data_IF_258807748004
#
_entry.id   IF_258807748004
#
_cell.length_a   1.000
_cell.length_b   1.000
_cell.length_c   1.000
_cell.angle_alpha   90.00
_cell.angle_beta   90.00
_cell.angle_gamma   90.00
#
_symmetry.space_group_name_H-M   'P 1'
#
loop_
_entity.id
_entity.type
_entity.pdbx_description
1 polymer ?
#
# COMPACT_ATOMS: atom_id res chain seq x y z
N UNK A 1 15.88 -12.67 6.52
CA UNK A 1 16.20 -12.00 5.10
C UNK A 1 14.67 -11.25 5.56
N UNK A 2 14.69 -9.73 4.86
CA UNK A 2 14.13 -8.19 5.00
C UNK A 2 12.87 -8.74 4.23
N UNK A 3 11.83 -8.43 4.53
CA UNK A 3 10.62 -8.75 3.68
C UNK A 3 9.91 -6.97 3.95
N UNK A 4 10.14 -6.79 2.77
CA UNK A 4 9.31 -5.00 2.29
C UNK A 4 8.09 -4.88 2.79
N UNK A 5 6.88 -5.93 2.73
CA UNK A 5 5.42 -5.80 2.81
C UNK A 5 5.24 -7.26 3.36
N UNK A 6 4.16 -7.60 4.28
CA UNK A 6 3.41 -8.24 5.04
C UNK A 6 3.47 -9.79 4.13
N UNK A 7 3.31 -10.92 4.82
CA UNK A 7 3.12 -12.08 4.40
C UNK A 7 1.80 -12.55 3.42
N UNK A 8 0.85 -11.51 3.81
CA UNK A 8 -0.49 -12.08 3.32
C UNK A 8 -1.26 -10.50 2.00
N UNK A 9 -0.08 -9.82 1.30
CA UNK A 9 0.33 -9.16 0.40
C UNK A 9 1.15 -9.43 -0.77
N UNK A 10 0.83 -9.24 -2.00
CA UNK A 10 1.35 -9.20 -3.09
C UNK A 10 1.53 -7.96 -3.72
N UNK A 11 2.26 -8.08 -5.01
CA UNK A 11 2.34 -7.01 -5.72
C UNK A 11 1.90 -8.00 -6.81
N UNK A 12 0.79 -7.47 -8.08
CA UNK A 12 0.44 -7.74 -9.19
C UNK A 12 0.17 -6.60 -10.40
N UNK A 13 0.03 -6.75 -11.61
CA UNK A 13 -0.68 -6.29 -12.80
C UNK A 13 -1.60 -5.84 -12.22
N UNK A 14 -2.13 -4.22 -12.50
CA UNK A 14 -3.09 -3.87 -11.77
C UNK A 14 -4.16 -3.10 -12.72
N UNK A 15 -5.70 -3.98 -12.88
CA UNK A 15 -6.52 -3.94 -13.57
C UNK A 15 -6.75 -2.06 -14.10
N UNK A 16 -6.16 -1.50 -13.20
CA UNK A 16 -6.57 0.56 -12.55
C UNK A 16 -5.29 0.68 -13.65
N UNK A 17 -3.86 0.82 -12.41
CA UNK A 17 -2.89 1.34 -13.03
C UNK A 17 -1.72 0.62 -12.71
N UNK A 18 -1.00 0.02 -13.90
CA UNK A 18 0.20 -0.47 -13.48
C UNK A 18 0.49 -1.59 -12.79
N UNK A 19 0.73 -1.55 -11.99
CA UNK A 19 1.33 -2.75 -10.88
C UNK A 19 0.21 -1.71 -8.77
N UNK A 20 -0.52 -3.03 -8.58
CA UNK A 20 -0.86 -3.41 -7.38
C UNK A 20 -0.48 -3.88 -6.29
N UNK A 21 -0.96 -3.70 -5.26
CA UNK A 21 -1.12 -4.35 -3.42
C UNK A 21 -2.49 -5.14 -3.67
N UNK A 22 -1.98 -6.66 -3.57
CA UNK A 22 -3.32 -7.32 -3.76
C UNK A 22 -3.15 -8.49 -2.62
N UNK A 23 -4.54 -8.87 -1.87
CA UNK A 23 -4.20 -9.76 -0.60
C UNK A 23 -4.33 -10.85 -1.47
N UNK A 24 -3.23 -11.82 -0.68
CA UNK A 24 -3.15 -13.29 -0.53
C UNK A 24 -4.41 -14.14 -0.15
N UNK A 25 -4.86 -14.14 0.85
CA UNK A 25 -5.75 -14.25 1.67
C UNK A 25 -7.03 -13.06 2.36
N UNK A 26 -7.82 -13.60 2.80
CA UNK A 26 -8.70 -12.85 3.77
C UNK A 26 -8.13 -11.89 4.73
N UNK A 27 -7.97 -10.47 4.47
CA UNK A 27 -7.82 -9.51 5.34
C UNK A 27 -9.34 -9.25 6.22
N UNK A 28 -8.94 -9.13 7.36
CA UNK A 28 -10.16 -8.85 8.50
C UNK A 28 -10.10 -7.01 8.60
N UNK A 29 -11.09 -6.54 8.43
CA UNK A 29 -11.82 -5.37 8.88
C UNK A 29 -10.90 -4.59 9.93
N UNK A 30 -9.87 -3.62 9.75
CA UNK A 30 -9.24 -3.23 10.95
C UNK A 30 -8.23 -3.47 10.92
N UNK A 31 -7.89 -4.32 9.95
CA UNK A 31 -6.15 -4.74 10.27
C UNK A 31 -5.34 -4.02 9.29
N UNK A 32 -3.98 -3.33 9.94
CA UNK A 32 -3.06 -2.49 9.99
C UNK A 32 -2.20 -3.55 8.49
N UNK A 33 -2.21 -2.55 7.33
CA UNK A 33 -1.22 -3.20 6.04
C UNK A 33 0.13 -2.96 6.79
N UNK A 34 0.17 -1.29 6.91
CA UNK A 34 1.77 -0.64 7.67
C UNK A 34 1.92 0.41 7.00
N UNK A 35 2.94 0.99 7.39
CA UNK A 35 2.80 2.73 6.81
C UNK A 35 2.94 2.97 5.22
N UNK A 36 1.39 3.71 5.02
CA UNK A 36 2.24 4.13 4.12
C UNK A 36 3.11 5.08 3.22
N UNK A 37 2.83 6.19 4.31
CA UNK A 37 3.24 7.46 3.81
C UNK A 37 4.13 7.93 5.06
N UNK A 38 4.96 8.41 5.35
CA UNK A 38 6.00 9.29 6.48
C UNK A 38 6.26 11.06 5.86
N UNK A 39 5.56 11.48 6.52
CA UNK A 39 5.78 12.81 6.22
C UNK A 39 7.25 13.37 6.69
N UNK A 40 7.50 14.15 5.49
CA UNK A 40 9.02 14.48 5.31
C UNK A 40 8.93 15.88 4.42
N UNK A 41 9.12 16.77 5.14
CA UNK A 41 8.80 18.07 4.41
C UNK A 41 10.38 18.36 4.00
N UNK A 42 10.79 18.83 2.69
CA UNK A 42 11.60 18.88 1.63
C UNK A 42 11.74 17.65 0.65
N UNK A 43 10.70 16.96 0.30
CA UNK A 43 10.34 16.11 -0.73
C UNK A 43 9.60 16.64 -2.04
N UNK A 44 9.56 15.92 -2.87
CA UNK A 44 9.24 16.64 -3.85
C UNK A 44 6.82 17.01 -3.44
N UNK A 45 6.62 15.75 -2.56
CA UNK A 45 5.35 15.90 -2.37
C UNK A 45 5.10 15.76 -0.81
N UNK A 46 6.06 16.03 -0.13
CA UNK A 46 6.49 16.48 1.56
C UNK A 46 6.25 14.65 2.04
N UNK A 47 6.09 13.61 1.26
CA UNK A 47 5.98 12.84 2.02
C UNK A 47 6.99 11.38 0.93
N UNK A 48 7.48 10.88 1.81
CA UNK A 48 7.94 9.43 1.42
C UNK A 48 7.51 8.55 1.29
N UNK A 49 7.27 7.61 0.47
CA UNK A 49 6.45 6.28 0.60
C UNK A 49 6.93 5.10 0.73
N UNK A 50 6.77 4.52 1.43
CA UNK A 50 6.87 3.07 1.89
C UNK A 50 6.90 1.73 0.90
N UNK A 51 7.66 0.86 1.05
CA UNK A 51 6.73 -0.21 -0.18
C UNK A 51 5.28 -0.45 -0.74
N UNK A 52 4.65 -0.66 1.24
CA UNK A 52 2.99 -0.37 1.02
C UNK A 52 2.40 0.64 0.63
N UNK A 53 2.89 1.64 0.79
CA UNK A 53 2.68 3.13 0.29
C UNK A 53 2.52 3.16 -1.54
N UNK A 54 3.92 2.64 -2.29
CA UNK A 54 4.61 2.55 -3.01
C UNK A 54 3.42 1.65 -4.65
N UNK A 55 3.08 0.60 -3.30
CA UNK A 55 2.26 -0.41 -4.54
C UNK A 55 0.75 0.03 -4.49
N UNK A 56 -0.06 0.41 -3.33
CA UNK A 56 -1.54 0.80 -3.29
C UNK A 56 -1.72 1.74 -4.52
N UNK A 57 -2.60 1.29 -4.98
CA UNK A 57 -3.73 2.33 -6.21
C UNK A 57 -4.59 3.34 -5.38
N UNK A 58 -4.85 3.61 -5.75
CA UNK A 58 -6.26 4.96 -6.13
C UNK A 58 -7.48 4.08 -6.59
N UNK A 59 -8.79 4.10 -5.64
CA UNK A 59 -9.66 3.37 -6.53
C UNK A 59 -11.04 4.40 -6.12
N UNK A 60 -11.86 4.40 -7.02
CA UNK A 60 -13.57 4.85 -6.52
C UNK A 60 -14.25 4.17 -5.65
N UNK A 61 -13.81 3.06 -5.76
CA UNK A 61 -14.65 1.89 -5.04
C UNK A 61 -13.45 1.31 -3.86
N UNK A 62 -12.69 1.95 -2.55
CA UNK A 62 -11.99 1.27 -1.98
C UNK A 62 -12.34 0.46 -1.23
N UNK A 63 -11.58 -0.64 -0.74
CA UNK A 63 -11.83 -1.69 0.17
C UNK A 63 -10.60 -0.99 1.92
N UNK A 64 -10.05 -0.36 1.75
CA UNK A 64 -9.38 0.15 2.68
C UNK A 64 -9.05 1.63 2.57
N UNK A 65 -8.18 2.51 4.15
CA UNK A 65 -8.62 3.67 4.30
C UNK A 65 -6.84 4.11 4.90
N UNK A 66 -6.99 5.34 4.73
CA UNK A 66 -5.55 6.06 5.30
C UNK A 66 -6.42 6.54 6.55
N UNK A 67 -5.57 6.37 7.72
CA UNK A 67 -5.52 6.60 8.71
C UNK A 67 -4.57 7.56 8.94
#
# INVERSE_FOLDING_TARGET
>A
MYKPLPDYVEIRNSPIHGVGLFAKTHIERGKHLGVSHIYAPGFETSYIRTPVGGFINHSDEPNCSKI
#
